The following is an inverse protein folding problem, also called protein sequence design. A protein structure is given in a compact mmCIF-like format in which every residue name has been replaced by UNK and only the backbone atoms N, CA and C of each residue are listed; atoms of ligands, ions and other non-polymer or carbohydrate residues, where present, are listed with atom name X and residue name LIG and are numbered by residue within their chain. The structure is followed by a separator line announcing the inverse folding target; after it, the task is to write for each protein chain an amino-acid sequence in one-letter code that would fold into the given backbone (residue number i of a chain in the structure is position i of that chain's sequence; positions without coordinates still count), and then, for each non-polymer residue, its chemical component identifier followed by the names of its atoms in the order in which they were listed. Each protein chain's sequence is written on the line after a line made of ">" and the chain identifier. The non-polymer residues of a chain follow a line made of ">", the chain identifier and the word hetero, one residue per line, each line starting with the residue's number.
data_IF_164316841722
#
_entry.id   IF_164316841722
#
_cell.length_a   1.000
_cell.length_b   1.000
_cell.length_c   1.000
_cell.angle_alpha   90.00
_cell.angle_beta   90.00
_cell.angle_gamma   90.00
#
_symmetry.space_group_name_H-M   'P 1'
#
loop_
_entity.id
_entity.type
_entity.pdbx_description
1 polymer ?
#
# COMPACT_ATOMS: atom_id res chain seq x y z
N UNK A 1 7.12 2.86 1.83
CA UNK A 1 8.12 1.83 2.31
C UNK A 1 9.36 2.57 2.84
N UNK A 2 9.18 2.23 4.04
CA UNK A 2 11.04 2.68 4.48
C UNK A 2 11.61 1.55 4.31
N UNK A 3 13.05 2.08 3.99
CA UNK A 3 14.26 1.33 3.85
C UNK A 3 15.26 1.13 4.80
N UNK A 4 16.18 0.52 5.33
CA UNK A 4 17.19 0.57 5.05
C UNK A 4 18.45 0.50 4.74
N UNK A 5 19.47 1.66 4.15
CA UNK A 5 20.80 1.99 3.75
C UNK A 5 21.89 1.75 4.50
N UNK A 6 23.11 1.26 3.83
CA UNK A 6 24.25 1.45 4.93
C UNK A 6 25.25 2.65 3.68
N UNK A 7 25.54 3.55 4.89
CA UNK A 7 26.34 4.55 4.32
C UNK A 7 27.47 4.72 5.34
N UNK A 8 28.84 4.67 4.79
CA UNK A 8 29.81 5.10 5.73
C UNK A 8 30.19 4.38 7.50
N UNK A 9 29.15 3.19 7.11
CA UNK A 9 28.97 2.43 8.61
C UNK A 9 27.82 2.69 9.42
N UNK A 10 27.18 3.69 8.45
CA UNK A 10 25.63 4.30 9.47
C UNK A 10 24.63 3.43 8.96
N UNK A 11 23.48 3.53 9.24
CA UNK A 11 21.96 3.09 8.81
C UNK A 11 21.23 4.27 8.52
N UNK A 12 20.90 4.76 7.08
CA UNK A 12 19.78 5.82 6.70
C UNK A 12 18.74 5.04 6.32
N UNK A 13 17.83 5.40 7.17
CA UNK A 13 16.27 5.38 6.63
C UNK A 13 16.27 6.05 5.50
N UNK A 14 15.31 5.55 4.73
CA UNK A 14 14.95 5.90 3.44
C UNK A 14 13.47 5.40 2.94
N UNK A 15 12.50 6.24 1.81
CA UNK A 15 11.91 5.98 0.93
C UNK A 15 11.95 5.03 -0.62
N UNK A 16 11.71 4.18 -0.62
CA UNK A 16 11.70 3.35 -2.53
C UNK A 16 11.85 4.47 -3.51
N UNK A 17 11.04 5.34 -3.48
CA UNK A 17 10.64 6.80 -4.36
C UNK A 17 12.38 7.34 -4.06
N UNK A 18 13.12 7.73 -2.85
CA UNK A 18 14.06 8.25 -2.61
C UNK A 18 15.66 7.50 -3.27
N UNK A 19 15.65 6.17 -2.93
CA UNK A 19 16.45 5.62 -3.70
C UNK A 19 16.64 5.45 -5.47
N UNK A 20 15.02 5.25 -6.08
CA UNK A 20 14.78 5.56 -7.42
C UNK A 20 15.36 6.97 -7.56
N UNK A 21 15.27 8.30 -7.22
CA UNK A 21 15.20 9.58 -7.93
C UNK A 21 16.83 9.73 -8.78
N UNK A 22 18.03 8.81 -7.67
CA UNK A 22 19.28 9.03 -8.22
C UNK A 22 19.30 8.12 -9.73
N UNK A 23 18.31 6.97 -10.04
CA UNK A 23 18.66 6.20 -10.91
C UNK A 23 17.75 6.68 -12.19
N UNK A 24 16.65 7.82 -11.69
CA UNK A 24 15.94 7.94 -12.72
C UNK A 24 16.51 9.42 -13.62
N UNK A 25 17.63 9.86 -12.49
CA UNK A 25 18.52 10.98 -13.38
C UNK A 25 19.41 10.39 -14.53
N UNK A 26 20.06 9.00 -13.89
CA UNK A 26 20.92 8.74 -14.88
C UNK A 26 20.40 8.14 -16.26
N UNK A 27 18.94 7.43 -15.92
CA UNK A 27 17.85 7.16 -16.98
C UNK A 27 17.69 8.26 -18.16
N UNK A 28 17.31 9.57 -17.43
CA UNK A 28 16.36 10.77 -18.23
C UNK A 28 17.91 11.42 -18.76
N UNK A 29 19.05 11.33 -18.47
CA UNK A 29 20.13 12.04 -19.22
C UNK A 29 20.19 11.49 -20.64
N UNK A 30 19.64 10.63 -21.03
CA UNK A 30 19.40 9.59 -22.43
C UNK A 30 18.07 9.14 -23.02
N UNK A 31 17.05 9.70 -22.41
CA UNK A 31 15.95 9.44 -22.63
C UNK A 31 15.29 10.42 -23.71
N UNK A 32 14.14 10.47 -24.79
CA UNK A 32 13.63 11.34 -25.24
C UNK A 32 13.05 12.31 -24.16
N UNK A 33 13.32 13.70 -24.30
CA UNK A 33 11.56 14.72 -23.68
C UNK A 33 10.70 14.98 -23.57
N UNK A 34 10.11 13.82 -24.44
CA UNK A 34 8.66 13.88 -24.50
C UNK A 34 8.42 12.98 -23.44
N UNK A 35 9.33 12.27 -22.63
CA UNK A 35 8.60 10.97 -22.16
C UNK A 35 8.05 11.52 -20.65
N UNK A 36 7.15 11.72 -20.27
CA UNK A 36 7.19 11.52 -18.70
C UNK A 36 7.28 10.17 -17.88
N UNK A 37 7.50 10.93 -16.34
CA UNK A 37 7.70 9.77 -15.36
C UNK A 37 6.17 9.03 -15.01
N UNK A 38 6.19 8.05 -14.61
CA UNK A 38 4.75 7.53 -14.21
C UNK A 38 5.35 6.83 -13.06
N UNK A 39 4.75 7.49 -11.94
CA UNK A 39 5.07 6.92 -10.50
C UNK A 39 3.84 6.14 -10.32
N UNK A 40 4.12 4.62 -9.83
CA UNK A 40 2.61 3.86 -9.41
C UNK A 40 2.90 3.32 -7.78
N UNK A 41 1.91 3.23 -6.98
CA UNK A 41 2.01 2.90 -5.82
C UNK A 41 2.95 0.77 -6.03
N UNK A 42 2.76 0.52 -4.95
CA UNK A 42 3.34 -0.78 -5.45
C UNK A 42 2.60 -1.37 -4.45
N UNK A 43 1.81 -1.58 -3.73
CA UNK A 43 0.50 -1.79 -3.03
C UNK A 43 -0.32 -2.32 -3.66
N UNK A 44 -0.88 -1.60 -4.71
CA UNK A 44 -2.10 -1.42 -5.48
C UNK A 44 -2.24 -2.21 -6.61
N UNK A 45 -3.20 -3.50 -6.97
CA UNK A 45 -3.56 -3.86 -8.01
C UNK A 45 -4.42 -3.12 -8.75
N UNK A 46 -4.82 -2.68 -9.96
CA UNK A 46 -5.52 -1.11 -10.98
C UNK A 46 -5.54 -2.56 -11.96
N UNK A 47 -7.45 -2.33 -11.86
CA UNK A 47 -7.48 -3.22 -13.78
C UNK A 47 -8.85 -2.26 -14.40
N UNK A 48 -8.29 -1.62 -15.64
CA UNK A 48 -9.19 -1.02 -16.49
C UNK A 48 -9.50 -2.09 -17.40
N UNK A 49 -11.46 -1.59 -17.78
CA UNK A 49 -11.86 -2.44 -18.21
C UNK A 49 -12.44 -1.86 -19.65
N UNK A 50 -11.80 -0.32 -19.39
CA UNK A 50 -11.73 0.54 -21.01
C UNK A 50 -11.10 1.14 -21.07
N UNK A 51 -11.04 1.59 -22.38
CA UNK A 51 -9.47 2.00 -22.93
C UNK A 51 -9.20 3.82 -22.16
N UNK A 52 -8.24 3.55 -22.14
CA UNK A 52 -7.32 5.20 -20.96
C UNK A 52 -7.99 6.29 -22.40
N UNK A 53 -7.97 6.83 -21.69
CA UNK A 53 -8.38 8.25 -22.44
C UNK A 53 -7.22 9.11 -22.38
N UNK A 54 -7.05 10.22 -23.42
CA UNK A 54 -5.61 10.92 -23.84
C UNK A 54 -5.15 12.05 -23.03
N UNK A 55 -3.74 11.64 -22.32
CA UNK A 55 -3.33 12.35 -21.54
C UNK A 55 -3.06 13.72 -22.08
N UNK A 56 -3.49 14.90 -20.96
CA UNK A 56 -3.62 16.01 -21.05
C UNK A 56 -2.18 16.82 -20.69
N UNK A 57 -1.79 17.41 -21.65
CA UNK A 57 -0.46 18.24 -21.39
C UNK A 57 -0.79 19.20 -20.16
N UNK A 58 0.15 18.37 -19.47
CA UNK A 58 -0.04 18.99 -17.52
C UNK A 58 1.10 18.65 -17.11
N UNK A 59 2.26 19.19 -16.31
CA UNK A 59 2.93 18.66 -15.58
C UNK A 59 2.91 17.75 -14.55
N UNK A 60 1.55 17.96 -14.22
CA UNK A 60 0.87 16.19 -12.99
C UNK A 60 -0.70 16.09 -13.88
N UNK A 61 -0.12 14.72 -13.72
CA UNK A 61 -1.40 13.99 -14.14
C UNK A 61 -1.58 12.48 -13.19
N UNK A 62 -2.91 12.87 -12.87
CA UNK A 62 -3.44 12.13 -11.29
C UNK A 62 -4.33 11.18 -11.92
N UNK A 63 -4.35 10.01 -11.18
CA UNK A 63 -5.55 9.15 -12.17
C UNK A 63 -6.22 8.69 -11.30
N UNK A 64 -7.74 8.75 -10.66
CA UNK A 64 -8.39 8.44 -9.53
C UNK A 64 -9.81 7.59 -9.84
N UNK A 65 -10.49 7.26 -8.95
CA UNK A 65 -12.03 6.39 -9.28
C UNK A 65 -12.80 7.00 -8.17
N UNK A 66 -13.77 7.12 -8.55
CA UNK A 66 -15.24 7.83 -8.35
C UNK A 66 -15.38 6.60 -6.87
N UNK A 67 -14.79 6.58 -5.53
CA UNK A 67 -15.39 5.79 -4.84
C UNK A 67 -16.21 6.66 -3.52
N UNK A 68 -17.32 5.63 -2.83
CA UNK A 68 -17.68 5.86 -1.84
C UNK A 68 -16.86 6.48 -0.44
N UNK A 69 -17.43 7.23 0.40
CA UNK A 69 -16.92 8.08 1.63
C UNK A 69 -15.91 6.99 2.47
N UNK A 70 -17.16 5.72 2.68
CA UNK A 70 -16.11 4.51 3.58
C UNK A 70 -14.77 3.78 3.01
N UNK A 71 -14.86 4.60 1.82
CA UNK A 71 -13.47 3.88 1.57
C UNK A 71 -12.18 4.39 0.86
N UNK A 72 -12.67 5.95 0.38
CA UNK A 72 -12.04 7.15 0.40
C UNK A 72 -11.19 7.77 1.60
N UNK A 73 -11.76 7.64 2.28
CA UNK A 73 -11.04 8.30 3.93
C UNK A 73 -9.69 7.57 4.44
N UNK A 74 -9.35 6.45 3.68
CA UNK A 74 -8.39 6.17 3.91
C UNK A 74 -7.12 5.88 3.06
N UNK A 75 -7.40 7.08 2.00
CA UNK A 75 -6.50 7.30 0.75
C UNK A 75 -6.87 8.36 0.48
N UNK A 76 -5.59 8.93 -0.18
CA UNK A 76 -5.89 10.62 -0.93
C UNK A 76 -6.57 10.91 -2.24
N UNK A 77 -7.45 11.97 -1.73
CA UNK A 77 -8.37 12.35 -2.63
C UNK A 77 -8.45 14.04 -3.08
N UNK A 78 -8.34 13.33 -4.40
CA UNK A 78 -8.71 15.05 -5.38
C UNK A 78 -9.56 15.54 -5.56
N UNK A 79 -9.86 16.93 -5.02
CA UNK A 79 -11.11 17.48 -5.00
C UNK A 79 -10.52 18.51 -6.49
N UNK A 80 -12.13 18.04 -6.92
CA UNK A 80 -12.59 18.46 -8.37
C UNK A 80 -13.05 19.48 -8.31
N UNK A 81 -13.80 20.72 -8.55
CA UNK A 81 -15.18 21.79 -9.47
C UNK A 81 -15.73 20.63 -9.87
N UNK A 82 -16.94 20.98 -9.99
CA UNK A 82 -18.11 19.91 -10.29
C UNK A 82 -18.57 20.42 -11.85
N UNK A 83 -18.04 21.95 -11.82
CA UNK A 83 -17.71 22.59 -13.61
C UNK A 83 -16.40 22.22 -14.47
N UNK A 84 -15.17 21.70 -13.77
CA UNK A 84 -14.65 21.27 -14.94
C UNK A 84 -13.95 19.74 -13.70
N UNK A 85 -13.95 18.71 -13.45
CA UNK A 85 -13.59 17.88 -13.11
C UNK A 85 -12.40 17.13 -13.56
N UNK A 86 -11.41 17.40 -14.57
CA UNK A 86 -10.37 17.56 -14.76
C UNK A 86 -9.42 18.11 -14.18
N UNK A 87 -9.96 19.42 -13.64
CA UNK A 87 -9.32 20.01 -12.73
C UNK A 87 -8.72 19.88 -11.33
N UNK A 88 -7.67 20.16 -11.07
CA UNK A 88 -7.60 19.94 -9.21
C UNK A 88 -8.06 21.16 -8.62
N UNK A 89 -8.73 21.15 -7.80
CA UNK A 89 -8.94 22.19 -6.71
C UNK A 89 -7.90 22.03 -5.64
N UNK A 90 -7.91 20.80 -5.31
CA UNK A 90 -6.76 20.42 -4.13
C UNK A 90 -6.91 18.96 -4.06
N UNK A 91 -5.73 18.40 -3.01
CA UNK A 91 -5.49 17.29 -2.71
C UNK A 91 -5.45 17.35 -1.30
N UNK A 92 -6.45 16.11 -1.09
CA UNK A 92 -6.79 15.68 0.73
C UNK A 92 -5.54 14.27 0.82
N UNK A 93 -5.23 14.12 2.38
CA UNK A 93 -4.71 13.23 2.95
C UNK A 93 -5.81 12.82 3.94
N UNK A 94 -6.26 11.88 3.58
CA UNK A 94 -6.91 10.95 4.77
C UNK A 94 -7.74 11.70 4.92
N UNK A 95 -9.20 12.18 4.26
CA UNK A 95 -10.11 12.63 5.24
C UNK A 95 -10.95 11.84 5.36
N UNK A 96 -11.89 12.84 7.13
CA UNK A 96 -12.69 12.03 7.31
C UNK A 96 -13.99 12.07 6.71
N UNK A 97 -14.93 10.73 6.29
CA UNK A 97 -16.11 10.83 5.80
C UNK A 97 -17.13 11.59 6.04
N UNK A 98 -17.13 12.69 7.44
CA UNK A 98 -17.74 13.41 7.00
C UNK A 98 -17.14 14.90 6.24
N UNK A 99 -16.17 14.85 6.42
CA UNK A 99 -15.09 15.93 5.42
C UNK A 99 -15.48 15.59 3.93
N UNK A 100 -15.87 14.45 3.13
CA UNK A 100 -15.61 14.21 2.45
C UNK A 100 -17.38 14.33 1.92
N UNK A 101 -18.58 14.00 3.03
CA UNK A 101 -19.87 14.26 2.56
C UNK A 101 -20.14 15.96 2.52
N UNK A 102 -19.60 16.92 3.31
CA UNK A 102 -19.50 18.20 2.99
C UNK A 102 -18.74 18.54 1.65
N UNK A 103 -18.02 18.06 1.35
CA UNK A 103 -17.53 18.04 -0.24
C UNK A 103 -18.17 18.23 -1.28
N UNK A 104 -19.01 17.15 -1.05
CA UNK A 104 -19.88 16.63 -2.04
C UNK A 104 -21.02 17.56 -2.69
N UNK A 105 -21.15 18.54 -1.65
CA UNK A 105 -22.60 19.91 -1.69
C UNK A 105 -21.96 20.30 -3.18
N UNK A 106 -20.70 20.95 -3.25
CA UNK A 106 -20.25 22.17 -3.62
C UNK A 106 -19.52 21.27 -5.02
N UNK A 107 -18.50 20.30 -4.62
CA UNK A 107 -17.35 19.56 -5.53
C UNK A 107 -17.87 18.18 -5.98
N UNK A 108 -16.53 17.44 -6.14
CA UNK A 108 -16.57 16.28 -6.76
C UNK A 108 -15.56 15.86 -5.83
N UNK A 109 -14.90 14.56 -6.08
CA UNK A 109 -13.92 13.98 -5.33
C UNK A 109 -13.66 12.34 -5.92
N UNK A 110 -12.15 12.17 -6.89
CA UNK A 110 -11.94 11.41 -6.79
C UNK A 110 -10.63 10.52 -5.68
N UNK A 111 -10.73 9.76 -5.60
CA UNK A 111 -10.09 8.61 -4.64
C UNK A 111 -8.87 8.57 -5.99
N UNK A 112 -7.55 9.39 -5.17
CA UNK A 112 -6.09 8.27 -6.09
C UNK A 112 -5.66 7.17 -5.56
N UNK A 113 -5.53 6.53 -6.99
CA UNK A 113 -5.24 5.11 -6.90
C UNK A 113 -3.69 4.93 -7.22
N UNK A 114 -2.78 6.04 -6.48
CA UNK A 114 -1.60 6.05 -6.89
C UNK A 114 -0.92 5.58 -8.34
N UNK A 115 -1.49 6.42 -9.23
CA UNK A 115 -1.02 6.43 -10.71
C UNK A 115 -0.77 7.71 -10.78
N UNK A 116 0.27 8.50 -11.30
CA UNK A 116 0.85 9.23 -11.05
C UNK A 116 1.77 10.13 -12.44
N UNK A 117 1.54 10.78 -13.47
CA UNK A 117 2.79 11.34 -14.92
C UNK A 117 3.08 12.46 -14.27
N UNK A 118 4.62 12.83 -14.10
CA UNK A 118 5.02 13.60 -14.03
C UNK A 118 5.86 14.27 -15.39
N UNK A 119 5.92 15.63 -15.33
CA UNK A 119 7.07 15.84 -16.46
C UNK A 119 8.27 16.03 -15.36
N UNK A 120 9.34 16.54 -16.61
CA UNK A 120 10.34 16.98 -16.03
C UNK A 120 10.65 17.87 -14.87
N UNK A 121 9.95 19.05 -15.42
CA UNK A 121 9.64 20.04 -14.17
C UNK A 121 9.39 19.63 -12.96
N UNK A 122 8.58 18.68 -13.25
CA UNK A 122 7.75 18.48 -11.61
C UNK A 122 8.64 17.32 -10.83
N UNK A 123 9.26 16.15 -11.89
CA UNK A 123 10.21 15.16 -11.24
C UNK A 123 11.43 16.48 -10.33
N UNK A 124 12.11 17.44 -11.18
CA UNK A 124 12.84 18.13 -10.61
C UNK A 124 12.35 19.01 -9.36
N UNK A 125 11.49 19.28 -9.63
CA UNK A 125 10.86 20.18 -8.19
C UNK A 125 10.91 18.90 -6.76
N UNK A 126 10.20 18.00 -7.69
CA UNK A 126 10.07 16.63 -6.48
C UNK A 126 11.50 16.27 -5.94
N UNK A 127 12.43 16.45 -6.69
CA UNK A 127 13.83 15.88 -6.48
C UNK A 127 14.43 16.79 -5.60
N UNK A 128 14.08 18.33 -5.76
CA UNK A 128 14.63 19.77 -4.90
C UNK A 128 14.15 19.96 -3.23
N UNK A 129 13.00 19.14 -3.44
CA UNK A 129 11.98 19.12 -2.12
C UNK A 129 12.64 17.90 -1.14
N UNK A 130 13.30 17.00 -1.79
CA UNK A 130 14.01 15.60 -1.41
C UNK A 130 15.17 15.80 -0.75
N UNK A 131 15.92 16.73 -1.14
CA UNK A 131 17.44 17.13 -1.29
C UNK A 131 17.34 18.00 -0.11
N UNK A 132 18.08 17.59 0.52
CA UNK A 132 18.58 18.79 2.21
C UNK A 132 19.94 18.10 2.11
N UNK A 133 21.04 19.37 2.17
CA UNK A 133 22.18 19.76 2.61
C UNK A 133 23.33 18.49 1.54
N UNK A 134 22.90 18.18 0.09
CA UNK A 134 23.51 17.39 -0.88
C UNK A 134 23.10 15.45 -0.44
N UNK A 135 21.97 15.16 0.79
CA UNK A 135 21.45 14.02 0.90
C UNK A 135 20.12 14.14 0.38
N UNK A 136 19.33 12.84 -0.23
CA UNK A 136 18.29 12.57 -0.29
C UNK A 136 17.23 12.51 0.85
N UNK A 137 17.03 12.76 1.90
CA UNK A 137 15.29 12.85 2.64
C UNK A 137 14.42 12.53 2.64
N UNK A 138 13.67 11.52 3.66
CA UNK A 138 12.12 11.28 3.40
C UNK A 138 10.96 12.62 2.61
N UNK A 139 10.48 12.48 1.79
CA UNK A 139 9.82 13.42 1.31
C UNK A 139 7.98 12.39 1.31
N UNK A 140 6.96 13.16 1.29
CA UNK A 140 6.20 12.24 0.77
C UNK A 140 5.43 12.91 -0.01
N UNK A 141 5.03 12.23 -0.85
CA UNK A 141 4.65 12.21 -2.56
C UNK A 141 2.91 12.76 -2.62
N UNK A 142 2.58 12.14 -1.65
CA UNK A 142 1.14 12.08 -1.44
C UNK A 142 0.88 13.67 -0.13
N UNK A 143 1.24 13.51 1.00
CA UNK A 143 1.27 14.22 1.73
C UNK A 143 1.52 15.24 2.22
N UNK A 144 2.61 15.37 1.40
CA UNK A 144 3.29 16.86 1.06
C UNK A 144 3.50 17.50 -0.25
N UNK A 145 3.97 16.72 -1.36
CA UNK A 145 3.99 17.12 -2.54
C UNK A 145 2.52 17.45 -2.91
N UNK A 146 1.68 16.52 -2.93
CA UNK A 146 0.41 16.63 -3.64
C UNK A 146 -0.65 17.27 -2.93
N UNK A 147 -0.21 17.79 -1.62
CA UNK A 147 -0.65 18.62 -0.87
C UNK A 147 -0.72 20.12 -1.23
N UNK A 148 0.40 20.67 -1.59
CA UNK A 148 0.91 21.47 -2.62
C UNK A 148 0.39 22.36 -3.98
N UNK A 149 -0.35 20.93 -4.18
CA UNK A 149 -0.78 21.15 -5.83
C UNK A 149 -2.10 21.38 -6.07
N UNK A 150 -2.56 22.36 -7.32
CA UNK A 150 -4.11 22.16 -7.66
C UNK A 150 -4.55 23.77 -7.15
N UNK A 151 -5.64 24.56 -7.37
CA UNK A 151 -5.47 26.05 -7.33
C UNK A 151 -6.04 26.50 -6.01
N UNK A 152 -5.99 25.53 -4.79
CA UNK A 152 -6.30 25.77 -3.38
C UNK A 152 -5.69 25.08 -3.05
N UNK A 153 -3.98 25.02 -2.94
CA UNK A 153 -3.29 24.14 -1.99
C UNK A 153 -3.85 23.66 -0.39
N UNK A 154 -3.72 22.64 0.08
CA UNK A 154 -3.76 22.53 1.64
C UNK A 154 -2.17 22.53 2.38
N UNK A 155 -1.28 22.79 1.09
CA UNK A 155 0.04 22.92 2.03
C UNK A 155 0.64 24.33 0.60
N UNK A 156 1.25 25.22 1.25
CA UNK A 156 1.83 26.14 0.24
C UNK A 156 3.17 25.89 0.13
N UNK A 157 3.43 25.98 -0.98
CA UNK A 157 4.94 26.04 -2.03
C UNK A 157 4.34 26.84 -3.48
N UNK A 158 5.22 28.10 -3.28
CA UNK A 158 5.16 29.09 -4.59
C UNK A 158 5.59 28.22 -5.92
N UNK A 159 6.61 27.75 -5.82
CA UNK A 159 6.79 26.95 -7.19
C UNK A 159 5.76 25.37 -7.43
N UNK A 160 5.65 24.81 -6.12
CA UNK A 160 5.09 23.51 -6.71
C UNK A 160 3.57 23.91 -6.92
N UNK A 161 2.76 25.46 -6.45
CA UNK A 161 1.36 25.78 -6.69
C UNK A 161 1.57 26.40 -8.23
N UNK A 162 2.40 26.28 -8.93
CA UNK A 162 2.21 26.48 -10.11
C UNK A 162 2.26 25.80 -11.55
N UNK A 163 2.45 24.61 -11.02
CA UNK A 163 2.92 23.36 -12.05
C UNK A 163 0.95 22.86 -12.48
N UNK A 164 1.19 22.89 -13.40
CA UNK A 164 -0.59 22.64 -14.07
C UNK A 164 -0.66 21.19 -14.16
N UNK A 165 -2.08 20.89 -13.29
CA UNK A 165 -2.44 19.48 -12.90
C UNK A 165 -3.68 19.02 -13.33
N UNK A 166 -3.31 17.81 -14.13
CA UNK A 166 -5.14 17.14 -14.50
C UNK A 166 -5.74 16.15 -13.29
N UNK A 167 -7.01 15.65 -13.42
CA UNK A 167 -7.03 14.54 -12.77
C UNK A 167 -8.27 13.90 -13.83
N UNK A 168 -7.64 12.90 -13.57
CA UNK A 168 -8.54 11.48 -14.86
C UNK A 168 -9.01 10.63 -14.25
N UNK A 169 -10.29 10.52 -14.28
CA UNK A 169 -10.75 8.97 -13.65
C UNK A 169 -10.39 8.17 -14.77
N UNK A 170 -10.40 6.97 -14.34
CA UNK A 170 -9.69 5.62 -14.82
C UNK A 170 -11.03 5.57 -15.41
N UNK A 171 -11.67 5.01 -16.76
CA UNK A 171 -12.67 4.28 -17.08
C UNK A 171 -12.59 2.79 -16.90
N UNK A 172 -14.15 2.50 -16.38
CA UNK A 172 -14.24 1.25 -16.15
C UNK A 172 -13.05 0.49 -15.07
N UNK A 173 -12.67 1.47 -14.23
CA UNK A 173 -11.33 1.07 -13.39
C UNK A 173 -11.68 0.43 -11.45
N UNK A 174 -11.34 -0.65 -11.47
CA UNK A 174 -11.16 -1.16 -10.36
C UNK A 174 -9.59 -1.21 -9.63
N UNK A 175 -9.86 -1.16 -8.03
CA UNK A 175 -8.73 -0.76 -7.12
C UNK A 175 -8.47 -1.38 -6.33
N UNK A 176 -7.80 -2.30 -5.90
CA UNK A 176 -7.26 -3.32 -5.00
C UNK A 176 -6.25 -2.91 -3.96
N UNK A 177 -6.01 -2.82 -3.22
CA UNK A 177 -5.08 -2.63 -2.08
C UNK A 177 -4.88 -3.32 -1.03
N UNK A 178 -3.46 -3.24 -0.78
CA UNK A 178 -2.85 -4.50 -0.24
C UNK A 178 -1.65 -3.71 0.89
N UNK A 179 -2.16 -2.99 1.17
CA UNK A 179 -1.74 -1.75 2.64
C UNK A 179 -1.55 -2.48 3.41
N UNK A 180 -2.67 -3.05 3.97
CA UNK A 180 -2.75 -3.52 5.33
C UNK A 180 -2.80 -4.93 5.50
N UNK A 181 -3.06 -5.72 6.39
CA UNK A 181 -3.23 -7.08 6.60
C UNK A 181 -5.01 -7.22 6.30
N UNK A 182 -5.42 -6.48 6.50
CA UNK A 182 -6.93 -6.51 6.40
C UNK A 182 -7.25 -6.49 4.63
N UNK A 183 -6.63 -5.50 4.39
CA UNK A 183 -6.96 -5.41 2.85
C UNK A 183 -5.93 -6.79 2.17
N UNK A 184 -4.70 -7.05 2.24
CA UNK A 184 -4.59 -8.39 2.11
C UNK A 184 -4.85 -9.65 1.72
N UNK A 185 -6.59 -9.87 2.87
CA UNK A 185 -7.36 -10.68 2.58
C UNK A 185 -8.54 -10.44 1.84
N UNK A 186 -8.84 -8.90 1.84
CA UNK A 186 -10.00 -8.48 1.20
C UNK A 186 -10.00 -8.71 -0.20
N UNK A 187 -9.10 -7.69 -0.75
CA UNK A 187 -8.64 -7.66 -2.01
C UNK A 187 -8.42 -8.87 -2.61
N UNK A 188 -7.58 -10.00 -2.42
CA UNK A 188 -7.64 -11.07 -2.18
C UNK A 188 -8.93 -12.13 -2.81
N UNK A 189 -9.59 -11.77 -1.74
CA UNK A 189 -10.98 -12.33 -2.07
C UNK A 189 -11.96 -11.57 -2.65
N UNK A 190 -11.75 -10.60 -3.29
CA UNK A 190 -12.69 -9.86 -4.21
C UNK A 190 -11.84 -10.02 -5.58
N UNK A 191 -10.46 -10.42 -6.26
CA UNK A 191 -9.98 -10.69 -6.99
C UNK A 191 -10.12 -12.14 -7.62
N UNK A 192 -10.36 -12.78 -6.20
CA UNK A 192 -10.69 -14.39 -6.92
C UNK A 192 -12.26 -14.54 -7.50
N UNK A 193 -13.37 -13.48 -7.19
CA UNK A 193 -14.43 -13.57 -7.66
C UNK A 193 -14.68 -12.99 -8.72
N UNK A 194 -13.42 -12.71 -9.68
CA UNK A 194 -13.36 -12.01 -10.78
C UNK A 194 -13.00 -13.24 -12.02
N UNK A 195 -12.90 -14.48 -11.06
CA UNK A 195 -12.37 -15.63 -12.24
C UNK A 195 -13.38 -16.73 -12.22
N UNK A 196 -14.02 -16.57 -13.68
CA UNK A 196 -15.14 -17.62 -13.82
C UNK A 196 -14.79 -19.12 -13.60
N UNK A 197 -13.91 -19.26 -13.29
CA UNK A 197 -13.37 -20.97 -13.12
C UNK A 197 -12.85 -21.06 -11.83
N UNK A 198 -13.15 -20.63 -10.36
CA UNK A 198 -12.43 -20.82 -9.34
C UNK A 198 -11.46 -21.80 -8.99
N UNK A 199 -11.75 -23.60 -9.57
CA UNK A 199 -10.77 -24.07 -9.65
C UNK A 199 -9.07 -24.50 -10.44
N UNK A 200 -9.51 -23.20 -11.10
CA UNK A 200 -7.94 -22.98 -11.96
C UNK A 200 -7.14 -22.17 -10.45
N UNK A 201 -7.35 -21.50 -9.72
CA UNK A 201 -6.98 -20.61 -8.73
C UNK A 201 -6.91 -21.55 -7.42
N UNK A 202 -7.75 -22.54 -6.93
CA UNK A 202 -8.05 -23.34 -6.15
C UNK A 202 -7.28 -25.00 -6.50
N UNK A 203 -5.69 -24.97 -6.09
CA UNK A 203 -5.46 -25.87 -5.47
C UNK A 203 -5.63 -26.48 -4.18
N UNK A 204 -6.67 -27.23 -4.78
CA UNK A 204 -7.12 -28.39 -2.98
C UNK A 204 -6.08 -28.46 -1.74
N UNK A 205 -4.73 -28.46 -1.72
CA UNK A 205 -3.88 -28.20 -1.15
C UNK A 205 -3.62 -26.76 -0.67
N UNK A 206 -4.06 -25.97 -0.90
CA UNK A 206 -3.48 -24.48 -0.91
C UNK A 206 -4.79 -23.41 -0.56
N UNK A 207 -6.08 -24.21 -0.88
CA UNK A 207 -7.41 -23.60 -0.44
C UNK A 207 -7.92 -24.29 0.47
N UNK A 208 -8.26 -24.62 1.68
CA UNK A 208 -9.32 -25.66 1.68
C UNK A 208 -10.47 -24.98 2.00
N UNK A 209 -10.86 -23.84 2.04
CA UNK A 209 -12.16 -23.05 2.11
C UNK A 209 -12.10 -21.52 1.12
N UNK A 210 -13.36 -20.75 0.71
CA UNK A 210 -12.81 -19.66 -0.10
C UNK A 210 -12.04 -19.02 0.53
N UNK A 211 -12.20 -18.24 2.23
CA UNK A 211 -11.58 -17.26 2.52
C UNK A 211 -10.16 -17.96 3.74
N UNK A 212 -9.93 -19.30 3.01
CA UNK A 212 -8.36 -19.51 4.14
C UNK A 212 -7.22 -19.64 2.92
N UNK A 213 -6.54 -18.83 2.98
CA UNK A 213 -5.60 -19.06 2.08
C UNK A 213 -4.03 -19.84 2.46
N UNK A 214 -3.50 -20.65 2.16
CA UNK A 214 -2.10 -21.17 2.69
C UNK A 214 -0.92 -21.74 1.31
N UNK A 215 0.33 -20.74 1.24
CA UNK A 215 0.74 -20.48 0.44
C UNK A 215 2.09 -20.94 0.93
N UNK A 216 2.74 -21.81 0.40
CA UNK A 216 4.44 -22.39 0.79
C UNK A 216 4.44 -22.70 2.02
N UNK A 217 3.34 -23.52 2.64
CA UNK A 217 3.06 -24.14 4.01
C UNK A 217 3.09 -25.33 3.84
N UNK A 218 3.50 -26.18 5.68
CA UNK A 218 2.75 -27.02 6.11
C UNK A 218 1.84 -26.69 6.72
N UNK A 219 0.29 -27.15 6.66
CA UNK A 219 -0.38 -27.69 7.81
C UNK A 219 -1.33 -29.03 8.59
N UNK A 220 -0.68 -29.42 9.66
CA UNK A 220 -1.59 -30.67 9.68
C UNK A 220 -2.75 -29.99 10.89
N UNK A 221 -3.41 -28.87 10.87
CA UNK A 221 -4.59 -28.53 11.61
C UNK A 221 -5.50 -28.83 10.66
N UNK A 222 -6.81 -29.10 11.23
CA UNK A 222 -8.15 -29.78 10.36
C UNK A 222 -9.08 -28.48 10.32
N UNK A 223 -9.43 -27.49 9.10
CA UNK A 223 -9.92 -26.12 9.21
C UNK A 223 -11.59 -27.06 9.39
N UNK A 224 -12.16 -26.10 10.08
CA UNK A 224 -13.16 -26.48 10.71
C UNK A 224 -14.27 -25.02 9.96
N UNK A 225 -15.47 -24.96 10.21
CA UNK A 225 -16.27 -23.58 10.07
C UNK A 225 -16.53 -22.66 10.86
N UNK A 226 -15.34 -23.15 11.58
CA UNK A 226 -14.95 -21.97 13.03
C UNK A 226 -13.86 -21.15 12.02
N UNK A 227 -13.06 -21.60 11.20
CA UNK A 227 -11.98 -20.79 10.90
C UNK A 227 -12.80 -20.19 9.40
N UNK A 228 -12.10 -18.83 9.23
CA UNK A 228 -12.47 -17.92 8.29
C UNK A 228 -11.53 -16.75 8.06
N UNK A 229 -11.45 -16.49 6.67
CA UNK A 229 -10.42 -15.25 6.69
C UNK A 229 -8.73 -15.49 7.11
N UNK A 230 -8.36 -16.37 6.81
CA UNK A 230 -7.03 -16.82 7.24
C UNK A 230 -5.97 -16.78 6.37
N UNK A 231 -4.44 -16.56 6.63
CA UNK A 231 -3.54 -16.33 5.75
C UNK A 231 -2.28 -16.72 6.45
N UNK A 232 -2.10 -18.37 5.67
CA UNK A 232 -1.01 -19.12 6.28
C UNK A 232 0.26 -18.97 4.92
N UNK A 233 1.29 -18.42 5.04
CA UNK A 233 2.12 -18.18 4.44
C UNK A 233 3.95 -18.26 4.45
N UNK A 234 4.59 -19.55 3.95
CA UNK A 234 5.85 -19.62 4.58
C UNK A 234 5.92 -20.22 5.93
N UNK A 235 5.32 -21.33 6.11
CA UNK A 235 4.93 -21.43 7.76
C UNK A 235 4.66 -22.55 7.63
N UNK A 236 5.12 -23.38 8.92
CA UNK A 236 4.31 -24.49 9.50
C UNK A 236 3.63 -24.54 10.26
N UNK A 237 2.34 -25.06 10.35
CA UNK A 237 1.76 -25.23 11.15
C UNK A 237 1.00 -26.21 11.87
N UNK A 238 1.14 -26.95 13.09
CA UNK A 238 1.30 -28.08 13.27
C UNK A 238 -0.03 -28.47 14.08
N UNK A 239 -0.48 -29.41 14.84
CA UNK A 239 -1.39 -30.09 15.56
C UNK A 239 -1.58 -29.36 17.13
N UNK A 240 -0.68 -28.69 17.12
CA UNK A 240 -0.40 -28.06 18.53
C UNK A 240 -0.71 -26.96 18.39
N UNK A 241 -0.94 -26.03 16.94
CA UNK A 241 -1.98 -24.61 16.87
C UNK A 241 -3.39 -25.27 16.35
N UNK A 242 -4.15 -23.72 17.01
CA UNK A 242 -5.09 -23.61 17.14
C UNK A 242 -5.71 -22.00 16.33
N UNK A 243 -6.43 -22.28 15.22
CA UNK A 243 -6.50 -20.55 14.63
C UNK A 243 -7.72 -20.53 14.56
N UNK A 244 -8.59 -19.54 14.37
CA UNK A 244 -9.77 -19.00 14.68
C UNK A 244 -10.51 -18.61 12.92
N UNK A 245 -10.23 -16.89 13.61
CA UNK A 245 -10.72 -16.29 12.39
C UNK A 245 -10.01 -15.15 12.17
N UNK A 246 -9.96 -14.28 11.55
CA UNK A 246 -8.65 -13.36 11.06
C UNK A 246 -7.61 -13.60 11.11
N UNK A 247 -6.69 -14.54 11.07
CA UNK A 247 -6.14 -14.91 11.44
C UNK A 247 -4.57 -14.75 10.40
N UNK A 248 -3.39 -14.33 10.27
CA UNK A 248 -2.13 -14.29 9.70
C UNK A 248 -1.18 -14.97 10.43
N UNK A 249 -0.43 -15.98 9.85
CA UNK A 249 0.31 -16.64 9.99
C UNK A 249 1.49 -16.42 8.95
N UNK A 250 2.78 -15.88 9.26
CA UNK A 250 3.98 -15.90 8.44
C UNK A 250 5.21 -15.95 8.85
N UNK A 251 5.97 -17.03 8.24
CA UNK A 251 6.81 -17.16 8.28
C UNK A 251 7.35 -18.46 10.01
N UNK A 252 6.61 -18.67 9.79
CA UNK A 252 6.63 -19.69 11.51
C UNK A 252 8.02 -21.19 10.86
N UNK A 253 8.48 -21.48 11.53
CA UNK A 253 9.86 -22.12 11.14
C UNK A 253 8.77 -23.81 11.73
N UNK A 254 9.77 -24.65 11.05
CA UNK A 254 9.23 -26.08 11.60
C UNK A 254 9.35 -26.26 13.28
N UNK A 255 8.30 -26.91 13.83
CA UNK A 255 7.86 -26.34 15.22
C UNK A 255 7.09 -27.66 15.77
N UNK A 256 7.03 -27.78 17.07
CA UNK A 256 5.95 -29.00 17.48
C UNK A 256 5.22 -28.05 19.16
N UNK A 257 4.98 -26.61 18.20
CA UNK A 257 4.42 -26.12 19.33
C UNK A 257 3.15 -25.75 19.67
N UNK A 258 2.86 -25.22 20.60
CA UNK A 258 1.34 -25.24 21.25
C UNK A 258 0.88 -23.56 21.07
N UNK A 259 0.40 -23.11 19.98
CA UNK A 259 -0.55 -21.70 19.98
C UNK A 259 -1.61 -21.36 19.83
N UNK A 260 -2.27 -20.91 20.33
CA UNK A 260 -3.53 -19.92 20.26
C UNK A 260 -3.18 -18.69 20.31
N UNK A 261 -4.06 -18.71 18.36
CA UNK A 261 -4.56 -17.87 17.72
C UNK A 261 -5.91 -17.01 18.13
N UNK A 262 -6.34 -16.37 19.01
CA UNK A 262 -7.72 -15.86 19.00
C UNK A 262 -7.83 -15.21 17.70
N UNK A 263 -9.43 -14.67 17.53
CA UNK A 263 -10.00 -13.68 16.49
C UNK A 263 -9.26 -12.46 16.48
N UNK A 264 -8.83 -12.23 15.04
CA UNK A 264 -8.11 -10.81 14.73
C UNK A 264 -6.92 -11.14 15.14
N UNK A 265 -6.16 -12.18 15.90
CA UNK A 265 -4.81 -12.26 16.42
C UNK A 265 -4.03 -12.41 15.08
N UNK A 266 -2.85 -12.27 14.98
CA UNK A 266 -1.81 -12.28 13.85
C UNK A 266 -0.26 -12.57 14.40
N UNK A 267 0.37 -13.38 13.51
CA UNK A 267 1.60 -13.50 14.06
C UNK A 267 2.36 -13.57 12.91
N UNK A 268 3.68 -12.68 12.87
CA UNK A 268 4.80 -13.33 11.82
C UNK A 268 6.26 -13.73 12.38
N UNK A 269 6.99 -14.52 12.14
CA UNK A 269 8.21 -15.04 12.53
C UNK A 269 9.15 -14.28 11.54
N UNK A 270 10.45 -13.50 11.91
CA UNK A 270 10.73 -12.56 11.34
C UNK A 270 12.46 -13.10 11.23
N UNK A 271 13.20 -14.00 10.52
CA UNK A 271 14.65 -14.64 10.75
C UNK A 271 15.70 -13.65 10.88
N UNK A 272 16.46 -13.55 11.59
CA UNK A 272 17.26 -12.39 12.21
C UNK A 272 18.41 -13.34 12.20
N UNK A 273 19.62 -13.13 10.87
CA UNK A 273 20.85 -13.62 10.90
C UNK A 273 20.22 -15.12 10.49
N UNK A 274 20.99 -15.96 10.83
CA UNK A 274 20.79 -17.49 10.31
C UNK A 274 20.33 -18.55 11.57
N UNK A 275 20.80 -17.80 12.61
CA UNK A 275 19.92 -18.66 13.55
C UNK A 275 18.72 -18.36 14.71
N UNK A 276 18.01 -16.54 14.44
CA UNK A 276 17.60 -15.89 15.07
C UNK A 276 16.04 -16.25 14.36
N UNK A 277 15.06 -15.59 14.86
CA UNK A 277 13.82 -15.08 14.87
C UNK A 277 13.54 -13.98 15.94
N UNK A 278 12.61 -13.30 15.62
CA UNK A 278 11.89 -12.06 15.71
C UNK A 278 10.23 -12.87 15.37
N UNK A 279 9.58 -12.70 16.84
CA UNK A 279 8.16 -12.61 16.31
C UNK A 279 7.33 -11.90 16.91
N UNK A 280 6.85 -11.17 15.64
CA UNK A 280 5.74 -10.37 16.27
C UNK A 280 4.15 -10.80 16.13
N UNK A 281 3.69 -10.12 17.18
CA UNK A 281 2.18 -10.39 17.26
C UNK A 281 1.43 -8.66 16.81
N UNK A 282 0.32 -8.98 16.28
CA UNK A 282 -0.19 -7.90 16.10
C UNK A 282 -1.88 -7.94 15.59
N UNK A 283 -2.47 -7.20 15.30
CA UNK A 283 -4.37 -7.36 14.95
C UNK A 283 -4.26 -7.16 13.59
N UNK A 284 -5.16 -8.05 13.39
CA UNK A 284 -5.89 -7.85 11.96
C UNK A 284 -5.86 -6.52 11.28
N UNK A 285 -6.11 -5.71 12.31
CA UNK A 285 -6.65 -4.63 11.97
C UNK A 285 -5.62 -3.56 11.96
N UNK A 286 -4.40 -3.61 12.86
CA UNK A 286 -3.47 -2.84 13.10
C UNK A 286 -2.97 -2.43 11.56
N UNK A 287 -2.65 -0.53 12.46
CA UNK A 287 -2.03 0.38 10.49
C UNK A 287 -0.90 0.40 11.63
N UNK A 288 0.48 -0.17 10.71
CA UNK A 288 1.69 -0.10 10.84
C UNK A 288 2.56 1.72 11.12
N UNK A 289 1.35 2.65 10.77
CA UNK A 289 2.11 3.91 10.26
C UNK A 289 2.31 4.21 12.27
N UNK A 290 3.35 4.72 11.95
CA UNK A 290 4.06 5.47 13.83
C UNK A 290 3.95 4.18 14.56
N UNK A 291 2.98 3.97 15.49
CA UNK A 291 2.98 3.17 16.64
C UNK A 291 3.40 1.51 16.40
N UNK A 292 3.47 1.21 15.07
CA UNK A 292 4.29 -0.31 14.43
C UNK A 292 5.55 -0.18 14.90
N UNK A 293 5.96 1.08 15.24
CA UNK A 293 7.67 1.19 15.76
C UNK A 293 7.66 0.44 17.06
N UNK A 294 6.61 0.54 17.61
CA UNK A 294 6.33 -0.10 19.11
C UNK A 294 5.72 -1.37 19.82
N UNK A 295 5.51 -1.75 18.20
CA UNK A 295 4.77 -3.25 18.15
C UNK A 295 6.26 -4.30 19.07
N UNK A 296 5.76 -4.78 20.12
CA UNK A 296 7.07 -5.48 20.55
C UNK A 296 7.03 -7.01 19.82
N UNK A 297 8.57 -6.72 19.68
CA UNK A 297 9.41 -7.40 19.25
C UNK A 297 10.04 -8.54 20.20
N UNK A 298 9.70 -9.74 20.22
CA UNK A 298 10.34 -10.86 20.43
C UNK A 298 11.46 -11.69 20.30
N UNK A 299 12.52 -11.55 21.09
CA UNK A 299 13.83 -12.52 20.16
C UNK A 299 13.31 -14.06 20.33
N UNK A 300 13.48 -14.50 19.42
CA UNK A 300 13.12 -16.06 19.24
C UNK A 300 14.23 -16.48 20.53
N UNK A 301 13.88 -17.16 21.55
CA UNK A 301 14.80 -18.04 22.58
C UNK A 301 14.29 -19.46 22.22
N UNK A 302 15.02 -20.62 22.41
CA UNK A 302 14.73 -21.77 22.23
C UNK A 302 13.54 -22.05 22.74
N UNK A 303 12.54 -21.61 23.69
CA UNK A 303 11.42 -21.96 24.20
C UNK A 303 9.78 -21.39 23.84
N UNK A 304 9.56 -21.93 22.91
CA UNK A 304 8.17 -20.77 22.65
C UNK A 304 7.41 -20.75 24.01
N UNK A 305 7.76 -21.70 24.84
CA UNK A 305 6.65 -21.43 26.35
C UNK A 305 6.85 -19.97 26.87
N UNK A 306 7.05 -19.09 26.56
CA UNK A 306 7.45 -17.83 27.47
C UNK A 306 6.98 -16.55 26.45
N UNK A 307 6.10 -16.94 25.31
CA UNK A 307 5.75 -16.07 24.81
C UNK A 307 4.39 -15.94 24.48
#
# INVERSE_FOLDING_TARGET
>A
IPVLRWERGQRLRQTLLDLQIPLYERIMARAPQSLHTMVVSGDVLIRATQPLQDIPEADVVCYGLWLGPEIAKDHGVFVVPRTNPSRMACMLQKPSVDRLNALQKDSLYLTDIGVWLLSDRAVQLLTQRSTHDGHIDEYDLYGTFGCCLGDNPTLHDDELAQLSVAVLPLPGGEFYHFGTSHELLSSTLALQNLVSDQRRIMHHSCKPAPSIFVQNAITDIVFTDSNENLWIENSTVTKGWTLTKKNIVTGAPANDWHVTLHEEQCIDFVPVGDEGWVVRRYGFYDKFAGAAQTTPCFPYFASFQHL
#
